data_IF_783130632622
#
_entry.id   IF_783130632622
#
_cell.length_a   1.000
_cell.length_b   1.000
_cell.length_c   1.000
_cell.angle_alpha   90.00
_cell.angle_beta   90.00
_cell.angle_gamma   90.00
#
_symmetry.space_group_name_H-M   'P 1'
#
loop_
_entity.id
_entity.type
_entity.pdbx_description
1 polymer ?
#
# COMPACT_ATOMS: atom_id res chain seq x y z
N UNK A 1 -21.58 -5.31 10.01
CA UNK A 1 -21.42 -5.28 8.70
C UNK A 1 -22.33 -6.17 8.14
N UNK A 2 -22.51 -7.81 8.49
CA UNK A 2 -23.20 -8.75 8.15
C UNK A 2 -24.76 -8.21 8.33
N UNK A 3 -24.55 -7.48 9.15
CA UNK A 3 -26.29 -7.02 9.91
C UNK A 3 -26.79 -5.89 8.88
N UNK A 4 -25.93 -5.38 8.22
CA UNK A 4 -25.93 -4.42 7.42
C UNK A 4 -27.58 -3.85 6.80
N UNK A 5 -28.38 -4.85 6.44
CA UNK A 5 -29.26 -4.63 5.83
C UNK A 5 -30.62 -4.83 6.88
N UNK A 6 -30.23 -5.14 7.90
CA UNK A 6 -31.21 -5.59 9.27
C UNK A 6 -30.93 -5.20 10.64
N UNK A 7 -30.39 -4.27 9.99
CA UNK A 7 -29.78 -3.07 11.77
C UNK A 7 -31.02 -2.57 12.31
N UNK A 8 -32.10 -2.37 12.05
CA UNK A 8 -33.53 -2.07 12.59
C UNK A 8 -33.49 -3.46 13.43
N UNK A 9 -33.66 -4.74 13.03
CA UNK A 9 -33.56 -5.98 13.84
C UNK A 9 -32.65 -6.04 15.26
N UNK A 10 -31.90 -4.94 14.96
CA UNK A 10 -30.61 -5.51 16.28
C UNK A 10 -30.19 -4.40 17.01
N UNK A 11 -31.29 -3.51 17.65
CA UNK A 11 -31.12 -1.82 18.16
C UNK A 11 -30.13 -1.94 19.21
N UNK A 12 -29.24 -3.32 19.97
CA UNK A 12 -28.24 -2.99 20.57
C UNK A 12 -27.54 -3.25 19.96
N UNK A 13 -27.32 -2.91 18.54
CA UNK A 13 -25.79 -2.63 17.80
C UNK A 13 -25.98 -1.03 18.04
N UNK A 14 -26.74 -0.56 17.55
CA UNK A 14 -26.83 0.70 17.60
C UNK A 14 -26.96 1.37 18.88
N UNK A 15 -27.18 0.72 19.87
CA UNK A 15 -27.48 1.09 21.29
C UNK A 15 -25.99 1.07 21.95
N UNK A 16 -25.25 0.11 21.81
CA UNK A 16 -23.65 -0.21 22.23
C UNK A 16 -23.04 0.73 21.11
N UNK A 17 -23.15 1.14 20.16
CA UNK A 17 -22.10 2.77 19.32
C UNK A 17 -22.30 3.93 19.82
N UNK A 18 -23.92 3.41 20.03
CA UNK A 18 -24.13 4.95 20.61
C UNK A 18 -23.25 5.47 22.37
N UNK A 19 -23.16 4.23 22.69
CA UNK A 19 -22.59 4.21 23.75
C UNK A 19 -21.01 4.41 24.27
N UNK A 20 -20.10 3.69 23.05
CA UNK A 20 -18.57 3.72 22.89
C UNK A 20 -18.56 5.14 21.79
N UNK A 21 -19.75 6.17 21.29
CA UNK A 21 -19.17 7.21 20.79
C UNK A 21 -19.06 8.41 21.64
N UNK A 22 -19.56 8.08 23.02
CA UNK A 22 -19.25 9.15 24.58
C UNK A 22 -17.77 8.91 24.45
N UNK A 23 -16.60 7.92 24.11
CA UNK A 23 -15.62 7.77 24.80
C UNK A 23 -14.76 8.56 23.67
N UNK A 24 -13.53 9.90 24.28
CA UNK A 24 -12.94 9.94 23.29
C UNK A 24 -11.87 9.52 22.16
N UNK A 25 -12.16 10.17 21.14
CA UNK A 25 -11.13 9.55 19.96
C UNK A 25 -12.19 8.38 19.36
N UNK A 26 -13.55 8.27 19.51
CA UNK A 26 -14.32 7.41 19.14
C UNK A 26 -14.09 7.02 17.18
N UNK A 27 -14.34 8.73 16.74
CA UNK A 27 -14.40 8.70 15.33
C UNK A 27 -13.31 8.17 14.88
N UNK A 28 -11.59 8.46 15.32
CA UNK A 28 -10.48 8.19 15.12
C UNK A 28 -10.51 6.86 15.22
N UNK A 29 -11.17 6.18 16.48
CA UNK A 29 -10.91 4.38 16.12
C UNK A 29 -11.83 3.81 15.17
N UNK A 30 -12.79 4.22 14.69
CA UNK A 30 -13.64 3.79 14.12
C UNK A 30 -12.85 3.80 12.09
N UNK A 31 -12.41 5.12 12.05
CA UNK A 31 -11.56 5.82 10.42
C UNK A 31 -10.37 4.72 10.64
N UNK A 32 -9.65 4.37 11.50
CA UNK A 32 -8.44 3.12 11.67
C UNK A 32 -9.08 1.95 11.63
N UNK A 33 -10.18 1.64 12.17
CA UNK A 33 -11.02 0.26 11.73
C UNK A 33 -11.03 0.14 9.82
N UNK A 34 -11.37 0.82 9.34
CA UNK A 34 -11.74 1.15 8.09
C UNK A 34 -10.57 1.05 7.71
N UNK A 35 -9.78 1.35 8.13
CA UNK A 35 -8.61 2.21 6.82
C UNK A 35 -7.67 0.52 7.36
N UNK A 36 -7.61 -0.30 8.13
CA UNK A 36 -7.40 -1.93 8.39
C UNK A 36 -8.07 -2.46 7.40
N UNK A 37 -9.53 -2.78 7.39
CA UNK A 37 -10.00 -3.57 6.44
C UNK A 37 -9.81 -3.38 4.94
N UNK A 38 -9.29 -2.10 4.43
CA UNK A 38 -9.21 -1.52 3.28
C UNK A 38 -7.66 -2.37 2.61
N UNK A 39 -6.56 -1.88 3.98
CA UNK A 39 -5.11 -2.53 3.57
C UNK A 39 -5.40 -4.26 3.78
N UNK A 40 -6.48 -4.66 4.49
CA UNK A 40 -6.29 -6.57 4.38
C UNK A 40 -6.61 -6.74 2.85
N UNK A 41 -7.62 -6.19 2.18
CA UNK A 41 -7.73 -6.38 0.84
C UNK A 41 -6.13 -6.86 -0.12
N UNK A 42 -5.39 -6.07 0.33
CA UNK A 42 -3.95 -6.31 -0.29
C UNK A 42 -3.09 -7.19 0.10
N UNK A 43 -3.64 -7.98 1.31
CA UNK A 43 -3.09 -9.09 1.66
C UNK A 43 -2.65 -10.03 0.85
N UNK A 44 -3.45 -10.59 -0.44
CA UNK A 44 -3.34 -11.90 -1.22
C UNK A 44 -1.79 -11.23 -2.05
N UNK A 45 -2.20 -9.98 -2.76
CA UNK A 45 -1.24 -9.15 -3.62
C UNK A 45 0.50 -9.26 -2.88
N UNK A 46 0.05 -8.72 -1.47
CA UNK A 46 1.42 -8.89 -0.57
C UNK A 46 2.17 -10.11 -0.59
N UNK A 47 1.09 -11.10 -0.48
CA UNK A 47 1.76 -12.31 -0.02
C UNK A 47 2.35 -13.05 -1.30
N UNK A 48 1.39 -13.01 -2.79
CA UNK A 48 2.32 -12.74 -3.74
C UNK A 48 3.40 -12.10 -3.99
N UNK A 49 3.37 -11.27 -3.94
CA UNK A 49 4.66 -10.29 -4.09
C UNK A 49 6.13 -10.82 -3.35
N UNK A 50 5.83 -11.02 -2.18
CA UNK A 50 6.58 -11.46 -1.15
C UNK A 50 6.92 -13.18 -1.74
N UNK A 51 5.93 -13.55 -2.25
CA UNK A 51 6.92 -15.50 -2.45
C UNK A 51 7.36 -15.00 -4.04
N UNK A 52 6.87 -14.59 -4.92
CA UNK A 52 7.54 -14.68 -6.01
C UNK A 52 8.43 -13.42 -6.50
N UNK A 53 8.92 -12.67 -5.58
CA UNK A 53 9.48 -11.22 -5.94
C UNK A 53 10.93 -11.57 -5.10
N UNK A 54 10.22 -11.24 -3.48
CA UNK A 54 11.14 -10.80 -2.37
C UNK A 54 11.76 -12.16 -1.76
N UNK A 55 11.26 -13.37 -1.46
CA UNK A 55 11.64 -14.10 -1.48
C UNK A 55 12.79 -15.01 -2.07
N UNK A 56 12.61 -14.93 -2.93
CA UNK A 56 13.32 -15.88 -4.45
C UNK A 56 14.87 -14.96 -4.46
N UNK A 57 14.98 -13.95 -4.56
CA UNK A 57 15.93 -12.75 -4.31
C UNK A 57 16.61 -12.97 -3.37
N UNK A 58 16.14 -12.61 -2.38
CA UNK A 58 16.92 -12.78 -0.66
C UNK A 58 17.33 -14.87 -0.54
N UNK A 59 16.80 -15.68 -1.15
CA UNK A 59 17.67 -16.73 -1.52
C UNK A 59 18.24 -16.95 -2.20
N UNK A 60 18.51 -16.29 -3.65
CA UNK A 60 19.79 -15.86 -3.96
C UNK A 60 21.12 -15.51 -3.74
N UNK A 61 20.86 -13.84 -2.95
CA UNK A 61 21.62 -13.93 -2.41
C UNK A 61 22.20 -14.66 -0.80
N UNK A 62 21.46 -14.82 -0.50
CA UNK A 62 21.76 -15.92 0.95
C UNK A 62 23.32 -16.83 0.66
N UNK A 63 23.31 -17.22 0.02
CA UNK A 63 24.61 -18.20 -0.04
C UNK A 63 26.02 -16.60 -0.71
N UNK A 64 25.91 -15.53 -0.95
CA UNK A 64 26.82 -14.50 -0.68
C UNK A 64 26.59 -13.90 0.17
N UNK A 65 25.57 -13.76 1.01
CA UNK A 65 25.79 -13.12 2.23
C UNK A 65 26.20 -13.79 3.52
N UNK A 66 26.12 -15.18 3.65
CA UNK A 66 26.16 -16.20 4.40
C UNK A 66 27.49 -16.08 4.56
N UNK A 67 28.40 -15.88 3.67
CA UNK A 67 30.19 -16.24 3.17
C UNK A 67 30.57 -14.53 3.47
N UNK A 68 29.91 -13.47 4.02
CA UNK A 68 30.48 -12.23 4.21
C UNK A 68 29.55 -11.41 5.39
N UNK A 69 28.67 -11.66 5.48
CA UNK A 69 27.65 -11.00 6.57
C UNK A 69 27.06 -12.07 7.39
N UNK A 70 27.21 -11.97 8.90
CA UNK A 70 26.75 -12.50 9.73
C UNK A 70 25.54 -12.15 9.66
N UNK A 71 24.00 -12.95 9.62
CA UNK A 71 22.91 -12.85 9.13
C UNK A 71 22.27 -11.83 11.33
N UNK A 72 23.00 -12.30 11.86
CA UNK A 72 23.08 -11.43 13.53
C UNK A 72 23.20 -9.92 13.51
N UNK A 73 23.43 -9.47 11.75
CA UNK A 73 23.92 -8.09 12.14
C UNK A 73 22.53 -7.15 11.07
N UNK A 74 21.74 -8.24 10.85
CA UNK A 74 20.71 -7.46 10.17
C UNK A 74 19.43 -7.02 11.02
N UNK A 75 19.53 -5.79 11.63
CA UNK A 75 18.74 -5.47 12.47
C UNK A 75 18.36 -4.03 11.33
N UNK A 76 17.11 -4.10 11.46
CA UNK A 76 15.90 -2.45 10.59
C UNK A 76 16.93 -1.37 11.19
N UNK A 77 17.42 -1.29 12.23
CA UNK A 77 18.04 0.18 12.44
C UNK A 77 18.85 0.23 11.79
N UNK A 78 19.87 -0.52 11.14
CA UNK A 78 21.38 -0.54 10.76
C UNK A 78 21.35 -0.59 9.79
N UNK A 79 19.99 -0.73 8.83
CA UNK A 79 19.53 -0.19 7.63
C UNK A 79 19.09 1.25 6.91
N UNK A 80 19.13 2.28 8.50
CA UNK A 80 18.58 3.02 7.86
C UNK A 80 20.00 4.43 7.95
N UNK A 81 20.56 4.15 8.86
CA UNK A 81 21.40 5.43 9.27
C UNK A 81 23.23 4.90 8.44
N UNK A 82 24.01 4.28 8.60
CA UNK A 82 24.93 4.03 8.02
C UNK A 82 25.01 2.31 7.57
N UNK A 83 24.71 2.10 6.69
CA UNK A 83 25.32 0.96 5.99
C UNK A 83 26.79 1.07 5.79
N UNK A 84 27.59 -0.32 6.04
CA UNK A 84 28.71 -0.72 5.92
C UNK A 84 28.85 -0.65 4.29
N UNK A 85 30.09 0.14 3.95
CA UNK A 85 30.25 0.52 2.47
C UNK A 85 30.32 -1.37 2.05
N UNK A 86 30.39 -2.02 2.11
CA UNK A 86 30.28 -3.49 1.50
C UNK A 86 28.75 -4.12 1.52
N UNK A 87 28.16 -3.79 1.88
CA UNK A 87 26.59 -3.97 1.77
C UNK A 87 25.73 -2.77 0.77
N UNK A 88 26.38 -1.75 1.03
CA UNK A 88 25.98 -0.55 -0.29
C UNK A 88 25.89 -0.77 -1.41
N UNK A 89 27.40 -1.90 -1.57
CA UNK A 89 27.60 -2.39 -2.97
C UNK A 89 26.96 -3.94 -3.29
N UNK A 90 26.87 -4.45 -2.55
CA UNK A 90 25.62 -5.70 -2.48
C UNK A 90 24.28 -5.18 -2.96
N UNK A 91 23.43 -3.93 -2.24
CA UNK A 91 21.89 -4.15 -1.94
C UNK A 91 22.22 -2.48 -3.68
N UNK A 92 22.57 -2.39 -3.54
CA UNK A 92 22.33 -1.23 -4.74
C UNK A 92 22.59 -1.52 -6.56
N UNK A 93 23.66 -2.91 -6.05
CA UNK A 93 23.51 -3.67 -7.85
C UNK A 93 22.25 -4.45 -7.73
N UNK A 94 21.36 -4.59 -7.00
CA UNK A 94 20.29 -5.49 -6.80
C UNK A 94 19.18 -4.49 -6.44
N UNK A 95 18.19 -5.03 -7.45
CA UNK A 95 16.93 -4.34 -7.21
C UNK A 95 16.22 -4.90 -5.98
N UNK A 96 17.04 -5.52 -4.75
CA UNK A 96 16.61 -5.96 -3.36
C UNK A 96 16.42 -4.83 -2.28
N UNK A 97 17.08 -3.98 -2.56
CA UNK A 97 17.29 -2.42 -1.79
C UNK A 97 15.76 -1.92 -1.57
N UNK A 98 16.00 -1.75 -2.81
CA UNK A 98 14.24 -0.93 -3.00
C UNK A 98 13.19 -2.00 -2.66
N UNK A 99 13.10 -3.44 -2.77
CA UNK A 99 12.18 -4.08 -2.41
C UNK A 99 11.94 -4.52 -0.77
N UNK A 100 13.17 -4.00 -0.22
CA UNK A 100 13.18 -4.26 1.52
C UNK A 100 12.36 -2.97 1.54
N UNK A 101 13.11 -1.74 1.09
CA UNK A 101 12.40 -0.83 1.62
C UNK A 101 11.24 -0.85 1.42
N UNK A 102 9.96 -0.89 0.52
CA UNK A 102 9.13 -1.18 0.25
C UNK A 102 8.25 -1.85 0.92
N UNK A 103 8.91 -3.07 1.61
CA UNK A 103 8.51 -4.25 2.56
C UNK A 103 8.44 -3.73 3.90
N UNK A 104 9.62 -2.72 4.25
CA UNK A 104 9.12 -2.05 5.62
C UNK A 104 8.54 -1.00 5.71
N UNK A 105 7.93 -0.45 4.46
CA UNK A 105 6.97 1.01 4.02
C UNK A 105 5.75 0.07 4.62
N UNK A 106 5.00 -1.12 3.61
CA UNK A 106 4.20 -2.07 4.21
C UNK A 106 3.70 -2.85 5.35
N UNK A 107 4.90 -2.50 5.77
CA UNK A 107 4.85 -3.40 7.38
C UNK A 107 4.75 -2.00 8.57
N UNK A 108 5.50 -0.90 7.89
CA UNK A 108 5.27 0.26 8.74
C UNK A 108 3.48 0.47 8.66
N UNK A 109 2.96 0.47 7.69
CA UNK A 109 1.68 0.68 7.46
C UNK A 109 0.91 -0.18 8.12
N UNK A 110 0.98 -1.51 8.40
CA UNK A 110 0.35 -2.31 9.22
C UNK A 110 -0.18 -3.43 8.07
N UNK A 111 0.72 -3.72 7.42
CA UNK A 111 0.21 -4.28 6.38
C UNK A 111 0.50 -6.24 6.95
N UNK A 112 -0.23 -6.92 6.64
CA UNK A 112 -0.49 -8.30 7.37
C UNK A 112 1.47 -9.13 6.02
N UNK A 113 2.56 -8.54 6.07
CA UNK A 113 3.56 -9.38 5.82
C UNK A 113 4.08 -10.70 5.97
N UNK A 114 3.42 -11.31 7.41
CA UNK A 114 3.28 -12.58 7.74
C UNK A 114 2.71 -13.97 7.16
N UNK A 115 1.93 -13.52 6.52
CA UNK A 115 0.31 -14.37 6.31
C UNK A 115 1.19 -16.07 5.73
N UNK A 116 2.04 -15.47 4.70
CA UNK A 116 2.35 -16.56 4.22
C UNK A 116 3.38 -17.60 4.91
N UNK A 117 4.34 -16.96 5.80
CA UNK A 117 4.61 -18.17 6.68
C UNK A 117 3.86 -18.75 7.72
N UNK A 118 2.72 -18.13 8.55
CA UNK A 118 1.76 -18.97 9.33
C UNK A 118 0.66 -19.48 8.73
N UNK A 119 0.21 -19.40 7.44
CA UNK A 119 -0.41 -19.64 7.24
C UNK A 119 -1.02 -21.54 7.20
N UNK A 120 -0.06 -22.15 6.95
CA UNK A 120 0.43 -23.53 7.03
C UNK A 120 0.39 -24.23 8.30
N UNK A 121 0.83 -23.11 9.51
CA UNK A 121 0.77 -23.42 11.04
C UNK A 121 -0.59 -23.31 11.94
N UNK A 122 -1.79 -23.31 10.86
CA UNK A 122 -3.29 -23.42 11.75
C UNK A 122 -3.84 -25.13 12.13
N UNK A 123 -3.38 -25.69 11.87
CA UNK A 123 -3.66 -27.08 11.87
C UNK A 123 -4.23 -28.02 13.81
N UNK A 124 -3.49 -26.96 14.38
CA UNK A 124 -3.57 -27.30 15.66
C UNK A 124 -5.22 -27.29 16.74
N UNK A 125 -5.26 -28.41 17.17
CA UNK A 125 -6.11 -29.02 18.03
C UNK A 125 -7.13 -27.39 18.78
N UNK A 126 -6.50 -26.50 18.81
CA UNK A 126 -6.78 -25.15 19.09
C UNK A 126 -7.80 -24.26 18.54
N UNK A 127 -7.15 -24.38 16.99
CA UNK A 127 -7.52 -24.04 16.19
C UNK A 127 -9.42 -24.09 15.75
N UNK A 128 -9.32 -25.58 16.03
CA UNK A 128 -10.99 -26.50 16.29
C UNK A 128 -12.52 -25.13 16.37
N UNK A 129 -11.33 -24.59 17.94
CA UNK A 129 -12.36 -23.93 18.40
C UNK A 129 -12.77 -22.44 17.85
N UNK A 130 -13.64 -22.22 17.47
CA UNK A 130 -13.94 -20.55 16.47
C UNK A 130 -13.54 -19.07 17.20
N UNK A 131 -14.19 -19.40 18.91
CA UNK A 131 -13.12 -18.43 20.13
C UNK A 131 -11.58 -18.24 19.94
N UNK A 132 -11.09 -19.11 20.12
CA UNK A 132 -9.47 -19.39 19.46
C UNK A 132 -8.98 -18.56 19.01
N UNK A 133 -9.67 -18.34 17.62
CA UNK A 133 -9.26 -17.16 16.56
C UNK A 133 -8.97 -16.21 17.16
N UNK A 134 -9.70 -15.44 17.48
CA UNK A 134 -9.96 -13.91 18.29
C UNK A 134 -9.20 -13.57 19.94
N UNK A 135 -8.80 -14.75 20.02
CA UNK A 135 -8.06 -14.42 21.88
C UNK A 135 -7.07 -13.89 21.78
N UNK A 136 -6.75 -12.63 22.32
CA UNK A 136 -5.10 -12.00 22.65
C UNK A 136 -4.46 -13.18 23.10
N UNK A 137 -3.46 -13.27 22.50
CA UNK A 137 -1.89 -14.10 23.14
C UNK A 137 -1.65 -13.72 24.19
N UNK A 138 -2.08 -15.03 25.21
CA UNK A 138 -1.76 -15.07 27.06
C UNK A 138 -1.13 -16.34 27.31
N UNK A 139 -0.07 -16.36 27.51
CA UNK A 139 0.48 -17.48 28.12
C UNK A 139 -0.07 -18.33 29.34
N UNK A 140 -1.28 -17.84 30.11
CA UNK A 140 -1.87 -17.88 31.11
C UNK A 140 -3.68 -18.41 30.49
N UNK A 141 -2.87 -18.82 29.10
CA UNK A 141 -4.57 -19.87 28.86
C UNK A 141 -4.98 -21.01 29.67
N UNK A 142 -6.11 -21.31 30.12
CA UNK A 142 -6.31 -22.76 30.27
C UNK A 142 -5.75 -23.66 29.35
N UNK A 143 -5.52 -23.43 28.27
CA UNK A 143 -5.65 -24.47 27.43
C UNK A 143 -3.53 -24.85 27.27
N UNK A 144 -2.87 -24.58 28.32
CA UNK A 144 -1.79 -24.40 28.40
C UNK A 144 -1.44 -24.71 29.80
N UNK A 145 -2.45 -24.76 30.49
CA UNK A 145 -1.70 -25.04 32.15
C UNK A 145 -1.88 -26.54 32.87
N UNK A 146 -1.93 -27.49 31.35
CA UNK A 146 -1.42 -28.77 31.46
C UNK A 146 -0.08 -29.48 31.07
N UNK A 147 0.65 -28.74 29.99
CA UNK A 147 1.27 -28.84 29.09
C UNK A 147 2.57 -27.93 29.38
N UNK A 148 2.30 -27.42 29.91
CA UNK A 148 3.98 -26.35 30.10
C UNK A 148 4.17 -25.20 31.12
N UNK A 149 4.89 -25.62 31.49
CA UNK A 149 5.42 -24.92 32.46
C UNK A 149 6.87 -24.69 31.71
N UNK A 150 7.53 -23.38 31.69
CA UNK A 150 9.24 -22.99 31.26
C UNK A 150 10.01 -23.20 32.08
N UNK A 151 10.97 -24.38 31.38
CA UNK A 151 11.91 -24.89 32.06
C UNK A 151 12.26 -23.89 32.40
N UNK A 152 13.28 -22.88 31.78
CA UNK A 152 14.18 -22.11 32.03
C UNK A 152 13.67 -20.63 31.85
N UNK A 153 14.54 -19.81 32.01
CA UNK A 153 14.24 -18.42 32.24
C UNK A 153 14.22 -17.57 30.29
N UNK A 154 15.27 -18.86 29.60
CA UNK A 154 15.12 -18.03 28.27
C UNK A 154 14.01 -18.71 27.95
N UNK A 155 13.32 -19.26 27.76
CA UNK A 155 11.56 -19.87 27.22
C UNK A 155 10.80 -18.82 27.94
N UNK A 156 10.92 -18.44 29.04
CA UNK A 156 10.62 -17.22 29.63
C UNK A 156 10.51 -16.15 29.10
N UNK A 157 11.36 -15.96 28.46
CA UNK A 157 12.25 -14.53 28.06
C UNK A 157 11.51 -14.39 26.11
N UNK A 158 11.47 -15.72 25.61
CA UNK A 158 11.23 -15.93 24.49
C UNK A 158 10.06 -15.42 24.54
N UNK A 159 8.62 -16.49 24.68
CA UNK A 159 7.22 -15.78 25.59
C UNK A 159 7.02 -14.43 25.88
N UNK A 160 7.88 -13.69 26.36
CA UNK A 160 7.62 -12.48 27.02
C UNK A 160 7.86 -11.72 25.81
N UNK A 161 8.73 -11.81 24.71
CA UNK A 161 9.29 -11.73 23.21
C UNK A 161 8.15 -11.61 22.35
N UNK A 162 7.53 -13.05 22.31
CA UNK A 162 6.44 -13.03 21.51
C UNK A 162 5.45 -12.44 21.85
N UNK A 163 4.82 -11.96 23.51
CA UNK A 163 4.17 -11.06 23.87
C UNK A 163 3.93 -9.45 23.12
N UNK A 164 5.35 -9.13 23.27
CA UNK A 164 5.31 -7.54 22.63
C UNK A 164 5.60 -7.78 21.26
N UNK A 165 6.00 -8.97 20.69
CA UNK A 165 5.64 -8.84 19.20
C UNK A 165 4.52 -7.85 18.56
N UNK A 166 4.57 -6.68 18.06
CA UNK A 166 3.04 -5.71 17.78
C UNK A 166 3.33 -6.36 15.90
N UNK A 167 3.82 -6.95 15.09
CA UNK A 167 3.79 -7.37 14.19
C UNK A 167 3.46 -8.65 13.71
N UNK A 168 3.27 -9.39 14.32
CA UNK A 168 2.24 -10.56 14.56
C UNK A 168 0.99 -10.47 15.11
N UNK A 169 -0.07 -10.99 14.48
CA UNK A 169 -1.44 -11.37 14.82
C UNK A 169 -1.61 -12.68 16.23
N UNK A 170 -2.26 -12.46 16.88
CA UNK A 170 -2.70 -13.48 18.18
C UNK A 170 -3.12 -14.98 17.72
N UNK A 171 -3.49 -14.80 16.42
CA UNK A 171 -3.16 -16.27 15.79
C UNK A 171 -2.46 -16.96 15.58
N UNK A 172 -1.20 -16.12 14.85
CA UNK A 172 -0.04 -16.74 14.62
C UNK A 172 0.82 -16.79 15.99
N UNK A 173 1.10 -16.01 16.30
CA UNK A 173 1.64 -16.15 17.75
C UNK A 173 1.45 -17.63 18.90
N UNK A 174 0.18 -17.89 18.96
CA UNK A 174 -0.61 -19.07 19.23
C UNK A 174 0.22 -20.10 18.56
N UNK A 175 -0.07 -20.17 16.91
CA UNK A 175 0.61 -21.39 16.20
C UNK A 175 2.10 -21.42 16.16
N UNK A 176 3.23 -19.86 16.45
CA UNK A 176 4.48 -20.69 16.46
C UNK A 176 4.86 -21.02 17.79
N UNK A 177 4.29 -20.43 19.07
CA UNK A 177 4.22 -21.38 20.37
C UNK A 177 3.96 -22.80 20.24
N UNK A 178 2.44 -23.25 19.85
CA UNK A 178 2.12 -24.84 18.84
C UNK A 178 3.81 -25.45 18.45
N UNK A 179 3.74 -24.77 17.55
CA UNK A 179 5.23 -25.59 17.00
C UNK A 179 6.65 -25.58 17.38
N UNK A 180 6.74 -24.75 18.51
CA UNK A 180 7.71 -25.06 19.12
C UNK A 180 8.25 -25.69 20.13
N UNK A 181 6.39 -26.03 20.97
CA UNK A 181 6.37 -27.44 22.21
C UNK A 181 6.61 -28.85 21.60
N UNK A 182 5.96 -28.58 19.79
CA UNK A 182 6.55 -29.97 19.31
C UNK A 182 7.73 -30.50 18.79
N UNK A 183 8.83 -29.49 19.40
CA UNK A 183 10.16 -29.42 19.13
C UNK A 183 10.66 -30.23 20.56
N UNK A 184 11.59 -31.27 20.00
CA UNK A 184 12.40 -31.95 20.98
C UNK A 184 12.84 -31.07 22.33
N UNK A 185 13.07 -31.06 23.40
CA UNK A 185 13.59 -30.34 24.25
C UNK A 185 15.01 -29.57 24.08
N UNK A 186 16.11 -30.84 23.00
CA UNK A 186 17.31 -30.69 22.57
C UNK A 186 17.20 -29.35 22.05
N UNK A 187 16.47 -29.51 20.59
CA UNK A 187 16.34 -28.60 19.24
C UNK A 187 15.87 -27.35 19.75
N UNK A 188 14.57 -27.63 20.44
CA UNK A 188 14.16 -26.19 21.49
C UNK A 188 15.01 -25.17 21.89
N UNK A 189 15.96 -25.47 22.88
CA UNK A 189 17.09 -24.89 23.68
C UNK A 189 18.14 -24.48 22.86
N UNK A 190 18.30 -25.33 21.24
CA UNK A 190 19.79 -25.23 20.47
C UNK A 190 19.26 -23.70 19.39
N UNK A 191 17.26 -23.90 19.47
CA UNK A 191 16.96 -22.29 18.64
C UNK A 191 16.47 -21.41 19.57
N UNK A 192 16.54 -21.70 20.45
CA UNK A 192 16.12 -20.29 21.91
C UNK A 192 18.11 -20.15 22.15
N UNK A 193 19.11 -20.35 22.01
CA UNK A 193 20.05 -20.40 22.12
C UNK A 193 20.50 -19.62 21.42
N UNK A 194 20.10 -19.88 20.07
CA UNK A 194 20.33 -18.66 18.74
C UNK A 194 19.74 -17.20 18.80
N UNK A 195 18.75 -17.22 19.38
CA UNK A 195 17.61 -16.03 19.66
C UNK A 195 18.40 -15.44 20.60
N UNK A 196 18.79 -16.53 21.70
CA UNK A 196 19.10 -15.68 23.09
C UNK A 196 20.11 -14.38 23.49
N UNK A 197 21.48 -14.33 22.37
CA UNK A 197 22.43 -13.51 22.81
C UNK A 197 22.49 -11.81 22.34
N UNK A 198 21.31 -12.16 21.15
CA UNK A 198 20.90 -10.17 20.73
C UNK A 198 19.70 -9.69 20.43
N UNK A 199 19.00 -10.47 20.17
CA UNK A 199 17.22 -10.44 20.46
C UNK A 199 16.55 -9.93 21.87
N UNK A 200 17.52 -10.61 22.67
CA UNK A 200 17.15 -10.37 23.85
C UNK A 200 17.39 -9.27 24.52
N UNK A 201 18.73 -8.92 24.05
CA UNK A 201 19.43 -7.36 24.76
C UNK A 201 18.49 -6.28 23.88
N UNK A 202 18.71 -6.27 22.53
CA UNK A 202 17.20 -5.41 21.90
C UNK A 202 15.87 -5.63 22.56
N UNK A 203 15.46 -6.49 22.64
CA UNK A 203 13.85 -6.41 23.10
C UNK A 203 14.57 -5.64 24.72
N UNK A 204 15.42 -6.14 25.56
CA UNK A 204 15.68 -5.36 26.80
C UNK A 204 15.72 -3.91 26.69
N UNK A 205 16.43 -3.63 25.69
CA UNK A 205 16.94 -1.99 25.80
C UNK A 205 15.61 -1.62 25.26
N UNK A 206 14.79 -2.01 24.43
CA UNK A 206 13.38 -1.17 23.76
C UNK A 206 12.50 -1.79 24.15
N UNK A 207 12.58 -2.45 25.20
CA UNK A 207 11.04 -2.86 26.19
C UNK A 207 10.09 -1.89 25.91
N UNK A 208 10.29 -0.68 27.11
CA UNK A 208 9.43 0.59 26.86
C UNK A 208 8.96 0.92 25.61
N UNK A 209 9.39 1.02 24.42
CA UNK A 209 9.22 1.26 23.37
C UNK A 209 8.29 0.21 22.94
N UNK A 210 8.50 -1.06 22.76
CA UNK A 210 7.35 -2.09 22.70
C UNK A 210 6.58 -2.41 22.90
N UNK A 211 6.37 -2.05 24.53
CA UNK A 211 5.52 -1.96 25.48
C UNK A 211 4.32 -0.89 24.69
N UNK A 212 4.86 0.50 24.89
CA UNK A 212 4.12 1.17 24.37
C UNK A 212 3.75 1.19 23.15
N UNK A 213 4.44 0.45 21.90
CA UNK A 213 3.77 0.05 20.55
C UNK A 213 2.67 -0.88 20.76
N UNK A 214 2.62 -2.11 21.56
CA UNK A 214 2.13 -3.14 21.50
C UNK A 214 0.40 -2.02 22.62
N UNK A 215 1.01 -1.68 22.99
CA UNK A 215 -0.72 -0.83 24.02
C UNK A 215 -1.34 0.18 22.84
N UNK A 216 -0.62 0.22 21.55
CA UNK A 216 -1.67 1.49 20.67
C UNK A 216 -2.44 0.69 20.30
N UNK A 217 -3.94 1.61 20.06
CA UNK A 217 -4.69 1.10 19.32
C UNK A 217 -4.80 0.50 17.94
N UNK A 218 -3.78 1.61 17.42
CA UNK A 218 -3.92 0.74 16.08
C UNK A 218 -3.27 -0.37 15.33
N UNK A 219 -2.35 -0.72 16.89
CA UNK A 219 -1.80 -2.24 16.63
C UNK A 219 -3.01 -3.10 16.85
N UNK A 220 -3.17 -2.62 17.93
CA UNK A 220 -4.45 -3.97 18.26
C UNK A 220 -5.42 -4.05 17.88
N UNK A 221 -5.85 -2.73 16.57
CA UNK A 221 -7.09 -3.31 15.68
C UNK A 221 -6.31 -3.79 14.66
N UNK A 222 -4.97 -3.68 14.40
CA UNK A 222 -4.25 -4.49 12.91
C UNK A 222 -4.29 -5.88 12.99
N UNK A 223 -3.92 -6.45 14.60
CA UNK A 223 -3.63 -7.86 15.23
C UNK A 223 -4.77 -8.49 15.13
N UNK A 224 -5.82 -7.97 15.40
CA UNK A 224 -7.34 -8.20 15.39
C UNK A 224 -8.12 -8.47 13.99
N UNK A 225 -7.77 -7.79 12.91
CA UNK A 225 -8.53 -7.58 11.62
C UNK A 225 -7.83 -8.40 10.85
N UNK A 226 -5.91 -8.57 11.50
CA UNK A 226 -5.04 -9.76 10.64
C UNK A 226 -5.77 -10.88 11.07
N UNK A 227 -6.44 -11.10 12.55
CA UNK A 227 -6.84 -12.91 13.06
C UNK A 227 -8.25 -12.76 12.58
N UNK A 228 -8.68 -11.63 12.30
CA UNK A 228 -10.09 -11.96 11.53
C UNK A 228 -10.33 -12.48 10.39
N UNK A 229 -8.88 -11.71 9.47
CA UNK A 229 -9.23 -12.42 8.07
C UNK A 229 -8.29 -13.73 8.05
N UNK A 230 -7.40 -13.94 9.00
CA UNK A 230 -6.82 -15.77 8.74
C UNK A 230 -8.63 -16.48 9.21
N UNK A 231 -9.62 -16.47 10.71
CA UNK A 231 -10.43 -16.92 10.80
C UNK A 231 -10.95 -17.15 9.15
N UNK A 232 -11.47 -16.13 8.30
CA UNK A 232 -12.38 -16.38 7.02
C UNK A 232 -11.56 -17.13 6.11
N UNK A 233 -10.50 -17.25 6.06
CA UNK A 233 -9.77 -18.26 5.39
C UNK A 233 -9.37 -19.51 5.51
N UNK A 234 -8.74 -19.33 6.39
CA UNK A 234 -8.40 -21.04 7.56
C UNK A 234 -8.92 -21.81 8.55
N UNK A 235 -10.08 -20.96 8.99
CA UNK A 235 -10.98 -22.09 10.04
C UNK A 235 -11.74 -22.80 9.26
N UNK A 236 -11.81 -24.17 9.88
CA UNK A 236 -12.46 -25.21 8.88
C UNK A 236 -13.61 -25.42 8.50
N UNK A 237 -14.53 -25.15 8.78
CA UNK A 237 -15.37 -24.88 8.75
C UNK A 237 -15.83 -23.40 8.22
N UNK A 238 -14.85 -22.31 8.21
CA UNK A 238 -15.00 -21.47 7.09
C UNK A 238 -16.02 -20.82 6.13
N UNK A 239 -16.38 -22.01 5.28
CA UNK A 239 -17.56 -21.78 4.58
C UNK A 239 -18.84 -21.74 5.08
N UNK A 240 -18.97 -21.73 5.90
CA UNK A 240 -20.28 -21.58 6.70
C UNK A 240 -20.59 -20.20 6.93
N UNK A 241 -19.49 -19.52 6.98
CA UNK A 241 -19.73 -18.07 7.10
C UNK A 241 -19.39 -17.39 6.06
N UNK A 242 -19.98 -15.95 5.80
CA UNK A 242 -19.93 -15.40 4.66
C UNK A 242 -18.34 -14.44 5.06
N UNK A 243 -17.92 -14.43 3.80
CA UNK A 243 -16.19 -13.46 4.04
C UNK A 243 -16.56 -12.47 3.99
N UNK A 244 -16.22 -11.36 5.13
CA UNK A 244 -16.54 -10.22 4.80
C UNK A 244 -15.56 -9.15 3.74
N UNK A 245 -14.20 -10.24 3.79
CA UNK A 245 -13.31 -9.13 2.98
C UNK A 245 -13.25 -9.62 1.23
N UNK A 246 -14.45 -10.54 1.15
CA UNK A 246 -15.06 -10.60 -0.37
C UNK A 246 -15.72 -9.75 -0.66
N UNK A 247 -16.24 -8.74 0.42
CA UNK A 247 -17.76 -7.69 0.34
C UNK A 247 -17.22 -6.51 -0.16
N UNK A 248 -18.25 -5.90 -0.63
CA UNK A 248 -17.94 -4.10 -0.79
C UNK A 248 -17.45 -3.54 0.96
N UNK A 249 -16.68 -3.27 0.75
CA UNK A 249 -15.80 -2.77 1.99
C UNK A 249 -16.79 -1.05 2.43
N UNK A 250 -17.42 -0.33 2.06
CA UNK A 250 -18.48 0.69 2.01
C UNK A 250 -18.68 0.86 3.31
N UNK A 251 -18.24 0.73 4.19
CA UNK A 251 -18.47 0.93 5.89
C UNK A 251 -19.22 2.37 5.61
N UNK A 252 -18.13 3.27 4.89
CA UNK A 252 -19.13 4.70 5.22
C UNK A 252 -20.20 5.41 4.70
N UNK A 253 -20.83 3.98 4.01
CA UNK A 253 -22.09 4.27 3.69
C UNK A 253 -23.45 3.21 4.59
N UNK A 254 -22.45 2.65 5.58
CA UNK A 254 -23.31 1.92 6.16
C UNK A 254 -24.37 3.08 6.99
N UNK A 255 -25.71 2.82 7.12
CA UNK A 255 -26.59 3.34 8.18
C UNK A 255 -26.49 3.86 9.35
N UNK A 256 -25.67 2.50 9.96
CA UNK A 256 -25.79 2.53 11.57
C UNK A 256 -24.09 3.34 11.75
N UNK A 257 -23.03 3.57 10.57
CA UNK A 257 -21.81 4.17 10.88
C UNK A 257 -22.15 5.80 10.75
N UNK A 258 -22.89 5.97 9.80
CA UNK A 258 -22.52 7.19 8.88
C UNK A 258 -22.55 8.40 9.63
N UNK A 259 -23.59 8.55 11.03
CA UNK A 259 -23.49 9.92 12.13
C UNK A 259 -22.24 10.22 12.55
N UNK A 260 -21.40 9.16 12.77
CA UNK A 260 -20.07 9.21 13.32
C UNK A 260 -18.55 9.37 12.12
N UNK A 261 -19.08 9.12 10.94
CA UNK A 261 -17.59 9.38 9.86
C UNK A 261 -17.93 10.08 8.78
N UNK A 262 -19.30 10.68 8.41
CA UNK A 262 -19.81 11.60 7.62
C UNK A 262 -18.93 12.87 7.57
N UNK A 263 -18.25 13.24 8.31
CA UNK A 263 -17.43 14.41 8.72
C UNK A 263 -16.47 14.54 7.62
N UNK A 264 -16.35 15.65 7.01
CA UNK A 264 -15.30 16.15 6.16
C UNK A 264 -13.85 15.13 6.23
N UNK A 265 -13.22 15.37 7.46
CA UNK A 265 -11.66 14.84 7.46
C UNK A 265 -12.19 13.56 7.42
N UNK A 266 -13.04 12.76 8.09
CA UNK A 266 -12.62 11.29 7.72
C UNK A 266 -13.41 10.95 6.40
N UNK A 267 -14.41 11.08 5.59
CA UNK A 267 -14.70 10.73 4.75
C UNK A 267 -13.14 10.94 3.62
N UNK A 268 -12.67 12.13 3.22
CA UNK A 268 -11.17 12.68 2.98
C UNK A 268 -10.39 11.53 3.18
N UNK A 269 -9.97 11.32 4.80
CA UNK A 269 -8.81 10.74 4.39
C UNK A 269 -9.32 8.81 3.91
N UNK A 270 -10.40 8.43 4.20
CA UNK A 270 -11.01 7.34 3.37
C UNK A 270 -10.92 6.96 1.89
N UNK A 271 -10.84 8.50 1.51
CA UNK A 271 -10.91 8.34 -0.11
C UNK A 271 -10.05 8.71 -0.60
N UNK A 272 -8.43 9.41 0.25
CA UNK A 272 -7.27 9.38 0.20
C UNK A 272 -6.65 7.86 -0.08
N UNK A 273 -6.94 7.52 1.04
CA UNK A 273 -6.44 6.15 1.12
C UNK A 273 -6.86 5.02 0.42
N UNK A 274 -7.88 4.99 -0.15
CA UNK A 274 -8.14 4.16 -1.16
C UNK A 274 -7.77 4.76 -3.04
N UNK A 275 -7.58 5.80 -2.89
CA UNK A 275 -6.61 6.21 -4.11
C UNK A 275 -5.51 6.17 -3.54
N UNK A 276 -4.52 5.96 -2.57
CA UNK A 276 -3.02 5.77 -2.68
C UNK A 276 -3.08 4.19 -3.26
N UNK A 277 -4.21 3.10 -2.50
CA UNK A 277 -3.82 1.75 -3.10
C UNK A 277 -4.48 1.38 -4.10
N UNK A 278 -4.89 2.69 -4.94
CA UNK A 278 -6.18 2.34 -6.31
C UNK A 278 -6.91 1.89 -6.68
N UNK A 279 -7.87 1.91 -5.76
CA UNK A 279 -9.72 1.72 -5.32
C UNK A 279 -9.80 2.96 -6.11
N UNK A 280 -9.88 3.40 -7.19
CA UNK A 280 -10.37 4.43 -7.73
C UNK A 280 -11.71 4.67 -7.60
N UNK A 281 -12.70 3.98 -8.27
CA UNK A 281 -13.82 3.67 -8.01
C UNK A 281 -14.87 3.60 -6.37
N UNK A 282 -13.91 3.35 -5.39
CA UNK A 282 -13.90 3.72 -4.14
C UNK A 282 -14.18 4.72 -3.93
N UNK A 283 -12.70 5.48 -4.31
CA UNK A 283 -12.15 7.01 -3.59
C UNK A 283 -13.04 8.18 -5.01
N UNK A 284 -13.30 7.76 -5.77
CA UNK A 284 -14.65 8.62 -6.70
C UNK A 284 -15.90 8.53 -6.05
N UNK A 285 -16.41 7.62 -5.38
CA UNK A 285 -17.80 7.63 -4.77
C UNK A 285 -17.71 8.66 -3.68
N UNK A 286 -16.49 8.29 -3.05
CA UNK A 286 -16.77 9.43 -1.79
C UNK A 286 -15.75 10.85 -2.08
N UNK A 287 -15.28 11.05 -2.94
CA UNK A 287 -15.12 12.24 -3.42
C UNK A 287 -16.40 12.87 -4.38
N UNK A 288 -17.08 12.25 -4.79
CA UNK A 288 -18.05 12.69 -5.62
C UNK A 288 -19.21 13.40 -4.76
N UNK A 289 -19.28 12.56 -3.43
CA UNK A 289 -20.35 13.00 -2.49
C UNK A 289 -19.54 14.22 -1.72
N UNK A 290 -18.47 14.51 -1.50
CA UNK A 290 -17.83 15.78 -0.63
C UNK A 290 -18.10 16.84 -2.15
N UNK A 291 -18.09 16.59 -3.12
CA UNK A 291 -18.21 17.60 -3.84
C UNK A 291 -19.70 17.89 -3.89
N UNK A 292 -20.59 17.32 -3.17
CA UNK A 292 -22.20 18.15 -3.48
C UNK A 292 -21.90 19.52 -2.49
N UNK A 293 -20.90 19.03 -1.22
CA UNK A 293 -20.85 20.43 0.15
C UNK A 293 -19.99 20.82 -0.45
N UNK A 294 -18.94 20.69 -1.04
CA UNK A 294 -17.43 21.91 -1.03
C UNK A 294 -17.17 21.61 -3.28
N UNK A 295 -17.54 22.48 -3.66
CA UNK A 295 -18.09 23.10 -5.04
C UNK A 295 -16.83 23.88 -5.36
N UNK A 296 -16.02 24.49 -4.20
CA UNK A 296 -15.13 25.68 -4.52
C UNK A 296 -13.74 24.94 -4.14
N UNK A 297 -13.63 23.85 -4.01
CA UNK A 297 -12.35 23.05 -3.83
C UNK A 297 -12.02 22.53 -5.40
N UNK A 298 -10.76 22.81 -5.79
CA UNK A 298 -9.98 22.57 -6.72
C UNK A 298 -9.17 21.30 -6.99
N UNK A 299 -8.76 21.15 -5.53
CA UNK A 299 -7.97 19.65 -5.08
C UNK A 299 -9.23 18.82 -4.93
N UNK A 300 -9.89 18.70 -4.78
CA UNK A 300 -11.51 17.96 -4.87
C UNK A 300 -11.66 17.59 -6.36
N UNK A 301 -11.99 18.55 -7.49
CA UNK A 301 -12.01 18.06 -8.55
C UNK A 301 -10.82 17.99 -8.92
N UNK A 302 -9.84 18.12 -9.01
CA UNK A 302 -8.03 17.47 -9.59
C UNK A 302 -8.33 15.82 -8.97
N UNK A 303 -8.94 15.40 -7.56
CA UNK A 303 -8.62 13.78 -7.74
C UNK A 303 -10.45 13.38 -8.01
N UNK A 304 -10.84 13.66 -8.32
CA UNK A 304 -12.16 13.44 -9.23
C UNK A 304 -11.66 12.86 -10.44
N UNK A 305 -11.17 13.65 -11.50
CA UNK A 305 -10.74 13.83 -12.41
C UNK A 305 -9.35 13.22 -12.77
N UNK A 306 -8.75 12.62 -11.82
CA UNK A 306 -7.71 11.55 -11.72
C UNK A 306 -8.48 10.05 -11.38
N UNK A 307 -9.30 10.33 -10.31
CA UNK A 307 -9.87 8.93 -10.72
C UNK A 307 -10.83 8.40 -11.59
N UNK A 308 -11.59 9.06 -12.03
CA UNK A 308 -12.23 8.98 -13.60
C UNK A 308 -11.24 8.49 -14.81
N UNK A 309 -10.16 9.66 -14.84
CA UNK A 309 -9.15 9.06 -15.83
C UNK A 309 -8.70 7.68 -15.53
N UNK A 310 -7.80 7.25 -14.85
CA UNK A 310 -7.69 6.24 -14.35
C UNK A 310 -8.65 4.54 -14.25
N UNK A 311 -10.14 5.09 -13.91
CA UNK A 311 -11.12 4.02 -14.60
C UNK A 311 -11.01 4.49 -16.38
N UNK A 312 -10.98 5.24 -17.06
CA UNK A 312 -10.67 5.44 -18.43
C UNK A 312 -11.95 6.22 -19.16
N UNK A 313 -12.98 6.53 -18.16
CA UNK A 313 -13.77 7.82 -18.38
C UNK A 313 -12.90 9.05 -18.27
N UNK A 314 -12.62 9.54 -20.12
CA UNK A 314 -11.62 10.71 -20.31
C UNK A 314 -12.36 11.75 -20.19
N UNK A 315 -14.13 11.23 -20.50
CA UNK A 315 -14.84 12.64 -20.78
C UNK A 315 -15.00 13.49 -19.13
N UNK A 316 -15.53 12.45 -18.61
CA UNK A 316 -15.49 12.73 -17.38
C UNK A 316 -14.94 13.25 -16.36
N UNK A 317 -13.54 12.29 -16.78
CA UNK A 317 -12.41 12.99 -15.90
C UNK A 317 -11.70 14.69 -16.72
N UNK A 318 -11.80 14.91 -18.35
CA UNK A 318 -11.94 16.14 -18.76
C UNK A 318 -12.62 17.29 -18.36
N UNK A 319 -14.05 16.82 -17.88
CA UNK A 319 -15.10 17.65 -17.22
C UNK A 319 -14.53 17.92 -15.61
N UNK A 320 -14.21 17.26 -15.12
CA UNK A 320 -13.51 17.45 -13.80
C UNK A 320 -12.60 18.39 -13.48
N UNK A 321 -11.60 18.19 -14.96
CA UNK A 321 -10.17 18.95 -14.99
C UNK A 321 -10.70 20.17 -15.30
N UNK A 322 -11.76 20.68 -16.40
CA UNK A 322 -12.15 22.02 -16.75
C UNK A 322 -12.75 22.42 -15.42
N UNK A 323 -13.45 22.07 -14.75
CA UNK A 323 -13.53 22.30 -13.33
C UNK A 323 -12.76 22.76 -12.48
N UNK A 324 -11.87 22.02 -12.34
CA UNK A 324 -10.62 22.45 -11.18
C UNK A 324 -9.83 23.39 -12.12
N UNK A 325 -9.54 23.41 -13.19
CA UNK A 325 -8.82 25.25 -13.62
C UNK A 325 -10.02 25.83 -14.05
N UNK A 326 -10.93 26.34 -13.91
CA UNK A 326 -11.97 27.26 -13.53
C UNK A 326 -11.93 27.69 -11.96
N UNK A 327 -11.92 27.03 -11.16
CA UNK A 327 -11.18 27.52 -9.67
C UNK A 327 -9.56 28.00 -9.65
N UNK A 328 -8.66 27.53 -10.00
CA UNK A 328 -7.21 27.28 -9.89
C UNK A 328 -6.63 27.38 -11.35
N UNK A 329 -7.00 28.59 -11.93
CA UNK A 329 -6.13 28.49 -13.29
C UNK A 329 -4.80 28.16 -13.33
N UNK A 330 -4.05 28.45 -12.52
CA UNK A 330 -2.33 28.18 -12.70
C UNK A 330 -2.22 26.81 -12.24
N UNK A 331 -2.90 26.36 -11.75
CA UNK A 331 -2.61 24.17 -11.52
C UNK A 331 -1.65 23.80 -12.97
N UNK A 332 -0.16 24.05 -12.98
CA UNK A 332 0.59 23.04 -13.91
C UNK A 332 -0.39 22.05 -14.13
N UNK A 333 -0.33 21.40 -12.89
CA UNK A 333 -0.91 19.75 -12.92
C UNK A 333 -2.29 19.83 -13.76
N UNK A 334 -2.89 20.39 -13.56
CA UNK A 334 -4.80 20.52 -14.06
C UNK A 334 -4.63 20.44 -15.66
N UNK A 335 -3.60 21.87 -15.42
CA UNK A 335 -3.52 22.14 -17.20
C UNK A 335 -2.95 20.87 -17.79
N UNK A 336 -1.62 20.27 -17.73
CA UNK A 336 -1.29 19.23 -18.31
C UNK A 336 -2.16 18.53 -18.48
N UNK A 337 -3.14 17.84 -17.36
CA UNK A 337 -4.04 16.70 -17.53
C UNK A 337 -4.98 16.72 -18.58
N UNK A 338 -5.43 17.87 -18.49
CA UNK A 338 -6.46 18.69 -19.58
C UNK A 338 -6.07 18.40 -21.27
N UNK A 339 -5.00 18.95 -21.35
CA UNK A 339 -3.91 18.59 -22.59
C UNK A 339 -3.99 17.25 -22.96
N UNK A 340 -3.54 16.51 -22.02
CA UNK A 340 -3.31 14.98 -21.90
C UNK A 340 -4.69 14.29 -22.32
N UNK A 341 -6.02 14.86 -21.71
CA UNK A 341 -7.52 14.22 -22.26
C UNK A 341 -7.54 14.47 -22.99
N UNK A 342 -7.89 15.72 -23.72
CA UNK A 342 -8.04 16.06 -25.28
C UNK A 342 -6.93 15.51 -26.39
N UNK A 343 -5.75 15.42 -26.32
CA UNK A 343 -5.31 15.16 -26.72
C UNK A 343 -5.58 12.89 -27.04
N UNK A 344 -6.18 12.36 -25.97
CA UNK A 344 -6.22 10.73 -25.68
C UNK A 344 -7.79 10.93 -26.23
N UNK A 345 -8.84 12.33 -26.15
CA UNK A 345 -9.62 11.79 -26.95
C UNK A 345 -9.99 12.49 -28.65
N UNK A 346 -8.78 12.28 -29.18
CA UNK A 346 -8.30 12.95 -30.16
C UNK A 346 -8.56 14.05 -30.84
N UNK A 347 -8.32 15.06 -29.88
CA UNK A 347 -8.63 16.17 -30.34
C UNK A 347 -7.29 17.18 -29.97
N UNK A 348 -6.50 17.15 -30.88
CA UNK A 348 -5.07 17.44 -30.80
C UNK A 348 -4.88 19.17 -30.74
N UNK A 349 -5.86 19.61 -31.32
CA UNK A 349 -6.13 21.31 -31.64
C UNK A 349 -6.35 21.75 -30.10
N UNK A 350 -7.51 21.54 -29.53
CA UNK A 350 -7.22 21.79 -27.75
C UNK A 350 -6.36 21.57 -27.19
N UNK A 351 -5.74 20.33 -26.89
CA UNK A 351 -4.78 19.74 -26.51
C UNK A 351 -3.35 20.79 -26.97
N UNK A 352 -3.08 21.35 -28.12
CA UNK A 352 -2.24 22.03 -27.74
C UNK A 352 -2.50 23.55 -27.11
N UNK A 353 -3.92 23.90 -27.37
CA UNK A 353 -4.07 25.27 -26.65
C UNK A 353 -3.41 25.37 -24.93
N UNK A 354 -3.54 23.94 -24.28
CA UNK A 354 -3.31 23.66 -22.78
C UNK A 354 -1.95 23.49 -22.66
N UNK A 355 -1.06 22.97 -23.50
CA UNK A 355 0.14 22.57 -23.77
C UNK A 355 0.81 23.96 -24.05
N UNK A 356 0.50 24.57 -25.24
CA UNK A 356 1.22 26.15 -24.74
C UNK A 356 0.85 27.12 -23.54
N UNK A 357 -0.15 27.07 -23.12
CA UNK A 357 -0.41 27.57 -21.81
C UNK A 357 0.53 26.97 -20.45
N UNK A 358 0.67 25.74 -20.61
CA UNK A 358 1.74 24.79 -19.81
C UNK A 358 2.79 25.18 -20.07
N UNK A 359 3.17 25.24 -21.65
CA UNK A 359 4.57 25.97 -21.70
C UNK A 359 5.16 27.48 -21.13
N UNK A 360 4.18 28.03 -20.90
CA UNK A 360 4.02 29.64 -21.09
C UNK A 360 4.73 29.63 -18.99
N UNK A 361 4.25 28.78 -18.62
CA UNK A 361 3.96 28.51 -17.29
C UNK A 361 5.80 27.68 -16.89
N UNK A 362 6.18 26.71 -17.87
CA UNK A 362 7.15 25.88 -17.73
C UNK A 362 7.56 25.75 -18.90
N UNK A 363 8.74 26.66 -19.30
CA UNK A 363 8.89 26.80 -21.02
C UNK A 363 10.07 25.49 -20.91
N UNK A 364 10.96 25.07 -19.92
CA UNK A 364 12.27 24.13 -19.83
C UNK A 364 11.29 22.67 -19.47
N UNK A 365 10.20 22.60 -19.85
CA UNK A 365 9.86 20.97 -19.53
C UNK A 365 9.59 20.24 -20.85
N UNK A 366 11.04 19.53 -21.55
CA UNK A 366 11.22 18.85 -22.53
C UNK A 366 9.73 17.77 -22.93
N UNK A 367 9.49 17.27 -21.75
CA UNK A 367 7.96 16.48 -21.88
C UNK A 367 7.32 17.08 -22.37
N UNK A 368 6.38 18.54 -22.13
CA UNK A 368 5.61 19.04 -22.95
C UNK A 368 6.30 19.49 -24.82
N UNK A 369 6.98 19.73 -24.39
CA UNK A 369 7.53 19.95 -26.24
C UNK A 369 7.13 18.64 -26.73
N UNK A 370 7.86 17.13 -26.08
CA UNK A 370 7.45 16.15 -26.92
C UNK A 370 5.92 15.84 -27.21
N UNK A 371 5.08 16.36 -26.27
CA UNK A 371 3.32 16.44 -26.50
C UNK A 371 3.15 17.06 -27.48
N UNK A 372 3.11 18.22 -27.52
CA UNK A 372 3.27 19.53 -28.33
C UNK A 372 3.49 18.87 -29.83
N UNK A 373 4.53 18.18 -29.76
CA UNK A 373 5.56 17.62 -31.24
C UNK A 373 4.44 16.49 -31.66
N UNK A 374 4.05 15.68 -30.92
CA UNK A 374 3.02 14.50 -31.05
C UNK A 374 1.58 15.48 -31.74
N UNK A 375 0.90 16.44 -30.82
CA UNK A 375 0.20 16.56 -31.63
C UNK A 375 -0.03 17.15 -32.79
N UNK A 376 1.42 18.16 -33.22
CA UNK A 376 1.55 18.73 -34.69
C UNK A 376 1.23 17.74 -35.21
N UNK A 377 1.90 16.38 -35.43
CA UNK A 377 2.08 15.41 -36.19
C UNK A 377 0.80 14.40 -36.35
N UNK A 378 -0.12 14.61 -35.22
CA UNK A 378 -1.42 13.99 -35.53
C UNK A 378 -2.28 14.87 -36.18
N UNK A 379 -1.92 16.25 -36.30
CA UNK A 379 -2.43 17.67 -37.23
C UNK A 379 -1.70 17.29 -38.94
N UNK A 380 -0.59 16.42 -39.06
CA UNK A 380 0.16 16.43 -40.26
C UNK A 380 0.97 17.67 -40.96
N UNK A 381 1.12 18.58 -39.33
CA UNK A 381 1.88 20.20 -39.26
C UNK A 381 3.56 19.45 -39.31
N UNK A 382 4.14 18.62 -39.60
CA UNK A 382 5.53 17.78 -39.87
C UNK A 382 6.12 18.67 -39.62
N UNK A 383 6.26 20.21 -40.09
CA UNK A 383 7.42 20.98 -40.10
C UNK A 383 7.49 21.43 -38.11
N UNK A 384 6.35 21.98 -38.29
CA UNK A 384 6.25 21.96 -36.42
C UNK A 384 6.43 21.32 -34.93
N UNK A 385 5.99 20.08 -36.19
CA UNK A 385 6.10 19.01 -35.02
C UNK A 385 8.26 18.48 -35.05
N UNK A 386 8.58 18.49 -36.09
CA UNK A 386 10.02 19.02 -36.13
C UNK A 386 11.06 19.67 -35.56
N UNK A 387 10.39 20.79 -35.10
CA UNK A 387 10.97 22.05 -34.27
C UNK A 387 10.93 21.66 -33.22
N UNK A 388 9.43 20.96 -32.35
CA UNK A 388 9.51 20.69 -31.43
C UNK A 388 10.46 19.59 -30.92
N UNK A 389 10.47 18.47 -31.56
CA UNK A 389 11.33 17.23 -31.95
C UNK A 389 13.10 17.67 -31.36
N UNK A 390 13.38 18.74 -32.29
CA UNK A 390 14.40 18.96 -32.68
C UNK A 390 14.90 19.88 -30.91
N UNK A 391 14.08 20.80 -31.06
CA UNK A 391 14.45 21.50 -29.27
C UNK A 391 14.86 20.83 -28.22
N UNK A 392 14.19 19.00 -28.33
CA UNK A 392 14.43 18.04 -27.27
C UNK A 392 15.49 17.42 -27.48
N UNK A 393 15.77 17.04 -28.76
CA UNK A 393 17.53 16.38 -28.85
C UNK A 393 18.52 17.68 -28.98
N UNK A 394 18.14 18.49 -29.01
CA UNK A 394 19.37 19.56 -28.67
C UNK A 394 19.59 20.19 -27.18
N UNK A 395 18.26 20.01 -26.40
CA UNK A 395 18.28 20.18 -25.07
C UNK A 395 18.84 19.07 -24.26
N UNK A 396 18.30 18.02 -24.56
CA UNK A 396 18.94 16.29 -24.03
C UNK A 396 18.72 15.55 -24.68
N UNK A 397 20.53 16.01 -25.64
CA UNK A 397 21.28 14.51 -26.58
C UNK A 397 20.85 12.93 -26.08
N UNK A 398 21.00 12.92 -25.05
CA UNK A 398 20.84 11.56 -24.21
C UNK A 398 19.33 10.91 -24.38
N UNK A 399 18.45 11.47 -24.44
CA UNK A 399 16.94 11.63 -25.00
C UNK A 399 16.82 10.55 -25.87
N UNK A 400 16.10 9.02 -26.04
CA UNK A 400 15.80 8.54 -27.20
C UNK A 400 14.90 9.34 -27.46
N UNK A 401 14.09 9.70 -26.48
CA UNK A 401 12.45 10.29 -27.05
C UNK A 401 12.12 10.64 -27.88
N UNK A 402 12.83 11.75 -28.74
CA UNK A 402 12.62 12.39 -30.09
C UNK A 402 13.23 11.50 -31.79
N UNK A 403 14.27 11.00 -31.24
CA UNK A 403 14.97 9.95 -32.29
C UNK A 403 13.79 9.84 -33.35
N UNK A 404 13.04 8.88 -32.48
CA UNK A 404 11.69 8.32 -33.76
C UNK A 404 10.91 9.13 -34.54
N UNK A 405 10.46 9.66 -33.82
CA UNK A 405 9.53 11.14 -34.18
C UNK A 405 10.80 11.68 -34.82
N UNK A 406 11.40 12.40 -35.03
CA UNK A 406 12.54 13.04 -35.82
C UNK A 406 12.14 12.28 -37.21
N UNK A 407 12.76 11.07 -37.42
CA UNK A 407 13.39 9.93 -38.10
C UNK A 407 11.64 10.02 -38.83
N UNK A 408 10.48 9.63 -38.16
CA UNK A 408 9.71 9.60 -38.72
C UNK A 408 8.77 11.08 -39.28
N UNK A 409 8.64 12.25 -39.12
CA UNK A 409 8.75 13.21 -39.60
C UNK A 409 9.30 13.65 -40.34
N UNK A 410 10.73 13.18 -40.53
CA UNK A 410 11.81 13.67 -41.72
C UNK A 410 11.25 13.22 -42.94
N UNK A 411 10.59 11.75 -42.69
CA UNK A 411 10.68 10.82 -43.53
C UNK A 411 9.14 11.33 -44.61
N UNK A 412 8.05 12.07 -43.67
CA UNK A 412 6.92 12.67 -44.36
C UNK A 412 7.13 13.47 -44.86
N UNK A 413 8.39 14.43 -44.68
CA UNK A 413 8.67 15.80 -45.39
C UNK A 413 9.25 14.94 -46.47
N UNK A 414 10.18 14.16 -47.15
CA UNK A 414 10.83 13.83 -47.66
C UNK A 414 12.14 14.30 -47.71
N UNK A 415 12.74 14.10 -45.95
CA UNK A 415 14.12 14.34 -45.88
C UNK A 415 14.74 13.09 -45.16
N UNK A 416 15.34 12.14 -46.60
CA UNK A 416 15.00 10.95 -46.39
C UNK A 416 16.24 10.77 -45.40
N UNK A 417 17.31 10.97 -46.03
CA UNK A 417 19.02 11.50 -45.00
C UNK A 417 18.61 11.23 -43.69
N UNK A 418 18.29 12.50 -43.75
CA UNK A 418 17.71 12.90 -42.16
C UNK A 418 17.21 11.57 -41.47
N UNK A 419 16.04 11.33 -41.76
CA UNK A 419 15.23 10.25 -41.70
C UNK A 419 16.14 9.21 -41.21
N UNK A 420 17.30 8.16 -42.22
CA UNK A 420 17.50 7.57 -42.11
C UNK A 420 19.23 7.71 -41.41
N UNK A 421 19.54 9.03 -40.96
CA UNK A 421 20.53 9.12 -39.59
C UNK A 421 19.62 9.27 -38.44
N UNK A 422 18.38 9.34 -38.51
CA UNK A 422 17.89 9.27 -37.19
C UNK A 422 17.43 7.85 -36.44
N UNK A 423 17.08 7.06 -37.43
CA UNK A 423 16.59 5.46 -37.62
C UNK A 423 17.78 4.91 -36.81
N UNK A 424 19.15 5.14 -37.42
CA UNK A 424 20.64 4.48 -37.15
C UNK A 424 20.91 4.72 -36.06
N UNK A 425 20.28 5.93 -34.81
CA UNK A 425 20.42 6.55 -33.65
C UNK A 425 19.68 5.52 -32.86
#
# INVERSE_FOLDING_TARGET
YTYRKRTDLYPQIANRLSALAEVPGFTKTIRTIILRFILARETEKITRKLQDEIIPEMMKLSPKISNKINLKDLTSEQLGEEMNPEWENVFSDSNLGKKMEEFGELQQEGADVMHSTFVHLKNFPFFRELSNWLLPFTIDHSYFDDQFTPDNEAEKQMLDSMTLAAFMCNSDKYSLYFSMMQLPKEARKMMMNQFDSQATEMIRQNKEELISKRGKLDTIIGQYIQDLYRFFKLYPSHLDFTDIFTMSLDFHNLAILRPYISDKESLTTIAEYYLRKNYFSDALTIFSQLAETDQDSDILFQKIGYCKQMEGDLKGALDAYLHADLLNSESKWVIRRIAGCYRSLKQPKEALKYYHRYEALNPDNLSVQISIGHCHLELKDYNEALKCFFKVDYLDNKSHKAWRPIAWCSFLTGKYDQARNYYKK
#
